data_IF_517720555535
#
_entry.id   IF_517720555535
#
_cell.length_a   1.000
_cell.length_b   1.000
_cell.length_c   1.000
_cell.angle_alpha   90.00
_cell.angle_beta   90.00
_cell.angle_gamma   90.00
#
_symmetry.space_group_name_H-M   'P 1'
#
loop_
_entity.id
_entity.type
_entity.pdbx_description
1 polymer ?
#
# COMPACT_ATOMS: atom_id res chain seq x y z
N UNK A 1 -17.05 12.67 -3.41
CA UNK A 1 -16.05 13.52 -4.03
C UNK A 1 -14.85 12.70 -3.79
N UNK A 2 -13.80 12.60 -4.50
CA UNK A 2 -12.62 11.86 -4.53
C UNK A 2 -11.74 12.94 -3.41
N UNK A 3 -11.33 12.81 -2.15
CA UNK A 3 -10.24 13.45 -1.47
C UNK A 3 -8.88 14.18 -1.88
N UNK A 4 -8.37 14.80 -1.78
CA UNK A 4 -7.18 15.15 -2.41
C UNK A 4 -6.44 14.59 -2.27
N UNK A 5 -5.93 14.05 -0.87
CA UNK A 5 -4.81 12.60 -0.62
C UNK A 5 -5.17 11.91 -2.28
N UNK A 6 -6.51 11.06 -2.57
CA UNK A 6 -6.75 10.25 -3.78
C UNK A 6 -5.78 11.12 -5.18
N UNK A 7 -6.14 12.69 -5.09
CA UNK A 7 -5.17 13.21 -6.56
C UNK A 7 -3.86 12.80 -6.14
N UNK A 8 -3.35 12.95 -5.43
CA UNK A 8 -1.90 13.45 -4.94
C UNK A 8 -1.55 12.03 -5.05
N UNK A 9 -2.03 11.18 -4.98
CA UNK A 9 -1.94 9.65 -5.03
C UNK A 9 -1.76 9.14 -6.21
N UNK A 10 -2.91 9.25 -6.90
CA UNK A 10 -2.87 9.24 -8.46
C UNK A 10 -2.25 10.07 -9.65
N UNK A 11 -2.11 10.66 -9.31
CA UNK A 11 -0.60 11.74 -9.91
C UNK A 11 0.39 10.81 -9.84
N UNK A 12 0.85 10.38 -8.64
CA UNK A 12 2.01 10.13 -8.07
C UNK A 12 2.32 8.91 -9.27
N UNK A 13 1.32 8.09 -9.24
CA UNK A 13 1.19 6.61 -9.72
C UNK A 13 1.10 6.84 -11.37
N UNK A 14 0.61 7.96 -11.90
CA UNK A 14 0.81 7.89 -13.01
C UNK A 14 1.94 8.41 -13.97
N UNK A 15 3.08 9.38 -12.91
CA UNK A 15 4.25 9.15 -13.46
C UNK A 15 5.30 7.92 -13.22
N UNK A 16 4.83 6.84 -11.53
CA UNK A 16 5.50 5.90 -11.62
C UNK A 16 5.34 4.32 -11.76
N UNK A 17 3.69 4.76 -12.16
CA UNK A 17 3.24 3.20 -11.86
C UNK A 17 2.84 2.66 -13.22
N UNK A 18 2.92 1.48 -13.77
CA UNK A 18 2.27 1.00 -14.90
C UNK A 18 0.73 1.61 -15.09
N UNK A 19 0.01 1.88 -15.96
CA UNK A 19 -1.62 2.28 -16.35
C UNK A 19 -2.60 0.73 -15.89
N UNK A 20 -1.87 -0.55 -15.78
CA UNK A 20 -2.58 -1.59 -15.58
C UNK A 20 -2.73 -2.02 -13.84
N UNK A 21 -1.66 -0.89 -13.00
CA UNK A 21 -1.61 -0.87 -11.57
C UNK A 21 -2.87 0.64 -10.99
N UNK A 22 -3.19 1.22 -12.15
CA UNK A 22 -3.97 3.01 -11.58
C UNK A 22 -4.87 2.53 -10.85
N UNK A 23 -5.39 0.84 -10.99
CA UNK A 23 -7.40 1.07 -10.15
C UNK A 23 -6.63 0.73 -9.03
N UNK A 24 -5.50 0.63 -8.28
CA UNK A 24 -4.61 0.49 -7.10
C UNK A 24 -4.65 1.74 -6.49
N UNK A 25 -4.18 3.26 -7.11
CA UNK A 25 -3.80 4.07 -6.66
C UNK A 25 -5.12 5.10 -6.04
N UNK A 26 -5.88 4.39 -5.43
CA UNK A 26 -6.66 4.94 -4.24
C UNK A 26 -6.63 4.77 -2.70
N UNK A 27 -6.80 5.74 -1.98
CA UNK A 27 -7.24 5.09 -0.04
C UNK A 27 -8.55 4.02 -0.10
N UNK A 28 -8.25 3.16 -0.28
CA UNK A 28 -9.38 1.71 -0.25
C UNK A 28 -8.83 1.39 1.16
N UNK A 29 -9.66 2.26 1.97
CA UNK A 29 -9.47 1.55 3.74
C UNK A 29 -10.66 0.35 4.51
N UNK A 30 -11.46 -0.09 3.57
CA UNK A 30 -12.05 -1.02 3.59
C UNK A 30 -11.49 -2.80 3.14
N UNK A 31 -11.61 -3.81 4.29
CA UNK A 31 -10.79 -4.99 4.05
C UNK A 31 -11.19 -5.46 2.82
N UNK A 32 -12.42 -5.84 2.79
CA UNK A 32 -13.84 -6.39 1.83
C UNK A 32 -12.67 -5.89 0.04
N UNK A 33 -13.40 -3.92 0.33
CA UNK A 33 -12.76 -3.71 -1.21
C UNK A 33 -11.77 -3.96 -1.44
N UNK A 34 -10.46 -3.69 -0.57
CA UNK A 34 -8.74 -3.01 -0.86
C UNK A 34 -8.80 -4.77 -1.37
N UNK A 35 -8.94 -5.50 -1.00
CA UNK A 35 -8.32 -7.10 -0.88
C UNK A 35 -8.91 -7.72 -2.53
N UNK A 36 -10.18 -7.19 -2.67
CA UNK A 36 -10.83 -7.53 -3.87
C UNK A 36 -10.28 -6.43 -5.08
N UNK A 37 -9.61 -5.17 -5.12
CA UNK A 37 -9.37 -4.43 -6.12
C UNK A 37 -7.76 -4.97 -6.37
N UNK A 38 -6.90 -5.36 -5.06
CA UNK A 38 -5.37 -6.20 -5.04
C UNK A 38 -5.58 -7.36 -5.45
N UNK A 39 -6.40 -8.33 -5.39
CA UNK A 39 -6.91 -9.00 -6.52
C UNK A 39 -7.55 -9.28 -7.89
N UNK A 40 -7.69 -8.29 -8.19
CA UNK A 40 -8.59 -7.53 -9.83
C UNK A 40 -6.57 -7.29 -10.17
N UNK A 41 -6.38 -6.95 -9.67
CA UNK A 41 -4.95 -5.55 -10.44
C UNK A 41 -4.28 -7.24 -10.42
N UNK A 42 -4.00 -8.51 -9.64
CA UNK A 42 -2.80 -9.40 -9.47
C UNK A 42 -3.39 -10.15 -10.82
N UNK A 43 -4.44 -10.50 -10.95
CA UNK A 43 -5.16 -11.75 -11.39
C UNK A 43 -5.38 -11.45 -13.14
N UNK A 44 -5.63 -9.99 -13.39
CA UNK A 44 -6.06 -9.96 -14.56
C UNK A 44 -4.82 -9.69 -15.21
N UNK A 45 -3.33 -10.00 -14.84
CA UNK A 45 -1.96 -9.87 -14.97
C UNK A 45 -1.41 -8.34 -15.54
N UNK A 46 -2.61 -7.14 -15.46
CA UNK A 46 -2.26 -5.80 -15.80
C UNK A 46 -1.02 -5.21 -14.82
N UNK A 47 -1.55 -6.16 -13.56
CA UNK A 47 -0.10 -5.13 -12.09
C UNK A 47 0.61 -6.49 -11.75
N UNK A 48 2.12 -6.17 -12.01
CA UNK A 48 2.82 -7.02 -11.49
C UNK A 48 3.01 -6.33 -10.19
N UNK A 49 3.38 -7.74 -9.44
CA UNK A 49 3.68 -7.70 -7.93
C UNK A 49 4.62 -6.73 -7.83
N UNK A 50 5.70 -6.49 -8.51
CA UNK A 50 7.12 -5.80 -8.38
C UNK A 50 6.70 -3.88 -8.79
N UNK A 51 5.23 -3.97 -9.17
CA UNK A 51 5.00 -2.66 -9.23
C UNK A 51 4.07 -2.21 -7.77
N UNK A 52 3.80 -3.06 -6.96
CA UNK A 52 3.15 -2.68 -5.94
C UNK A 52 4.11 -2.08 -5.40
N UNK A 53 5.48 -2.16 -5.26
CA UNK A 53 6.07 -0.99 -4.49
C UNK A 53 5.84 -0.07 -4.62
N UNK A 54 5.95 0.54 -5.64
CA UNK A 54 5.69 1.45 -6.59
C UNK A 54 4.55 2.35 -5.77
N UNK A 55 3.09 1.57 -6.01
CA UNK A 55 1.72 2.51 -5.51
C UNK A 55 2.14 2.08 -4.32
N UNK A 56 3.18 2.12 -3.71
CA UNK A 56 2.83 1.31 -2.08
C UNK A 56 3.45 3.31 -1.39
N UNK A 57 4.93 3.16 -2.52
CA UNK A 57 5.84 4.47 -2.49
C UNK A 57 4.65 5.78 -2.55
N UNK A 58 3.93 5.70 -4.13
CA UNK A 58 2.90 6.91 -4.36
C UNK A 58 1.92 7.29 -2.97
N UNK A 59 1.57 6.00 -2.27
CA UNK A 59 0.59 6.07 -1.29
C UNK A 59 1.16 6.62 0.09
N UNK A 60 2.24 6.11 0.30
CA UNK A 60 3.02 7.08 1.62
C UNK A 60 3.32 7.91 1.52
N UNK A 61 3.42 8.77 0.36
CA UNK A 61 4.04 10.37 0.08
C UNK A 61 5.53 10.64 0.87
N UNK A 62 6.29 9.38 0.96
CA UNK A 62 7.72 9.47 1.52
C UNK A 62 7.53 9.86 2.79
N UNK A 63 6.26 9.22 3.96
CA UNK A 63 6.21 9.34 4.50
C UNK A 63 6.12 8.20 6.01
N UNK A 64 6.95 8.27 7.15
CA UNK A 64 7.13 6.42 7.99
C UNK A 64 5.77 6.97 8.60
N UNK A 65 5.17 5.45 8.27
CA UNK A 65 4.41 5.00 8.94
C UNK A 65 3.58 4.13 10.21
N UNK A 66 5.18 3.54 10.40
CA UNK A 66 5.30 2.49 10.92
C UNK A 66 4.90 2.51 12.09
N UNK A 67 4.69 3.24 13.20
CA UNK A 67 4.08 3.60 13.97
C UNK A 67 2.45 3.66 14.38
N UNK A 68 1.83 3.94 13.25
CA UNK A 68 0.17 3.72 12.46
C UNK A 68 0.18 1.90 12.26
N UNK A 69 0.94 0.91 12.02
CA UNK A 69 0.97 -0.16 11.46
C UNK A 69 1.12 -0.85 12.80
N UNK A 70 2.12 -0.95 13.61
CA UNK A 70 2.48 -1.26 14.64
C UNK A 70 1.28 -1.21 15.66
N UNK A 71 0.65 -0.10 15.54
CA UNK A 71 -0.70 0.20 16.63
C UNK A 71 -2.15 -0.51 16.15
N UNK A 72 -2.17 -0.35 14.58
CA UNK A 72 -2.72 -1.68 14.09
C UNK A 72 -2.37 -3.17 13.71
N UNK A 73 -1.68 -3.63 14.82
CA UNK A 73 -1.33 -4.94 14.64
C UNK A 73 -0.42 -5.44 13.17
N UNK A 74 0.14 -5.06 12.33
CA UNK A 74 0.81 -4.79 11.27
C UNK A 74 1.87 -6.19 11.40
N UNK A 75 2.74 -5.79 13.12
CA UNK A 75 3.64 -6.83 13.29
C UNK A 75 2.95 -7.53 14.67
N UNK A 76 2.01 -8.20 14.22
CA UNK A 76 1.31 -9.21 15.11
C UNK A 76 1.76 -10.30 15.28
N UNK A 77 2.24 -11.08 15.72
CA UNK A 77 3.01 -12.55 15.67
C UNK A 77 2.07 -13.29 15.03
N UNK A 78 1.17 -13.39 15.55
CA UNK A 78 -0.33 -14.00 15.07
C UNK A 78 -0.18 -13.78 13.29
N UNK A 79 0.17 -13.04 12.94
CA UNK A 79 0.02 -13.24 11.25
C UNK A 79 1.26 -13.81 10.81
N UNK A 80 1.88 -14.47 11.40
CA UNK A 80 3.53 -15.12 10.91
C UNK A 80 4.44 -14.65 10.17
N UNK A 81 4.14 -13.26 10.29
CA UNK A 81 5.52 -12.63 9.61
C UNK A 81 5.91 -11.39 10.30
N UNK A 82 6.03 -11.51 11.38
CA UNK A 82 6.80 -10.90 12.38
C UNK A 82 6.81 -8.94 12.13
N UNK A 83 8.33 -8.43 11.65
CA UNK A 83 7.67 -6.91 11.77
C UNK A 83 7.85 -6.63 10.23
N UNK A 84 7.75 -8.18 9.04
CA UNK A 84 8.16 -7.54 7.64
C UNK A 84 6.96 -6.75 7.27
N UNK A 85 5.95 -7.13 7.77
CA UNK A 85 4.98 -5.99 7.00
C UNK A 85 5.31 -4.12 7.29
N UNK A 86 5.98 -4.15 8.25
CA UNK A 86 6.20 -2.70 8.20
C UNK A 86 7.11 -1.71 7.21
N UNK A 87 7.47 -2.94 6.58
CA UNK A 87 8.30 -2.38 5.42
C UNK A 87 7.52 -1.64 4.24
N UNK A 88 6.26 -1.88 4.26
CA UNK A 88 5.05 -1.97 3.34
C UNK A 88 4.58 -0.05 4.14
N UNK A 89 4.78 0.21 5.25
CA UNK A 89 4.59 1.43 6.29
C UNK A 89 5.27 2.51 5.51
N UNK A 90 6.62 2.15 5.27
CA UNK A 90 7.52 2.97 4.93
C UNK A 90 8.78 2.61 3.83
N UNK A 91 7.95 2.47 2.85
CA UNK A 91 8.39 2.04 1.71
C UNK A 91 9.55 2.90 0.88
N UNK A 92 9.78 3.80 1.46
CA UNK A 92 11.08 5.42 0.76
C UNK A 92 12.18 4.82 2.05
N UNK A 93 11.50 4.30 3.24
CA UNK A 93 12.95 4.43 3.97
C UNK A 93 13.61 3.15 4.36
N UNK A 94 12.45 1.93 4.00
CA UNK A 94 13.26 0.69 4.32
C UNK A 94 13.38 0.19 2.72
N UNK A 95 13.34 1.04 1.64
CA UNK A 95 13.79 0.40 0.22
C UNK A 95 12.56 -1.12 -0.17
N UNK A 96 11.87 -0.86 -0.87
CA UNK A 96 10.79 -2.08 -1.16
C UNK A 96 11.38 -2.44 -2.61
N UNK A 97 12.60 -3.03 -2.82
CA UNK A 97 12.98 -3.15 -3.85
C UNK A 97 12.66 -4.98 -4.52
N UNK A 98 11.87 -5.74 -3.85
CA UNK A 98 10.99 -6.75 -4.19
C UNK A 98 9.51 -7.02 -3.07
N UNK A 99 9.03 -7.63 -3.74
CA UNK A 99 7.57 -8.12 -3.45
C UNK A 99 7.13 -9.60 -3.86
N UNK A 100 7.12 -10.10 -2.85
CA UNK A 100 6.97 -11.80 -3.31
C UNK A 100 5.63 -12.27 -2.89
N UNK A 101 5.68 -14.13 -2.89
CA UNK A 101 4.53 -14.65 -1.93
C UNK A 101 4.66 -14.57 -0.72
N UNK A 102 6.01 -14.52 0.02
CA UNK A 102 6.08 -14.56 1.58
C UNK A 102 5.22 -13.06 1.86
N UNK A 103 5.48 -12.41 0.96
CA UNK A 103 4.15 -10.98 1.19
C UNK A 103 3.06 -10.78 1.42
N UNK A 104 2.45 -12.01 0.59
CA UNK A 104 1.09 -12.37 0.88
C UNK A 104 -0.31 -11.73 2.06
N UNK A 105 0.35 -12.56 3.12
CA UNK A 105 -0.17 -11.42 4.42
C UNK A 105 -0.27 -10.08 4.93
N UNK A 106 0.71 -9.51 4.09
CA UNK A 106 1.01 -8.36 4.36
C UNK A 106 -0.04 -7.55 3.22
N UNK A 107 0.14 -7.57 2.24
CA UNK A 107 -0.81 -7.30 0.95
C UNK A 107 -2.05 -7.98 1.36
N UNK A 108 -2.66 -8.56 2.08
CA UNK A 108 -3.92 -9.10 2.45
C UNK A 108 -4.59 -8.40 3.78
N UNK A 109 -3.80 -7.42 3.88
CA UNK A 109 -3.78 -5.92 5.19
C UNK A 109 -3.39 -4.60 4.27
N UNK A 110 -3.71 -4.99 3.10
CA UNK A 110 -3.33 -3.37 2.07
C UNK A 110 -4.74 -2.47 2.95
N UNK A 111 -5.76 -2.79 3.11
CA UNK A 111 -6.46 -1.77 3.77
C UNK A 111 -6.04 -0.61 4.69
N UNK A 112 -5.09 -1.54 5.89
CA UNK A 112 -4.67 -0.95 7.06
C UNK A 112 -3.07 -0.28 7.03
N UNK A 113 -2.87 -0.28 5.41
CA UNK A 113 -1.51 0.28 4.86
C UNK A 113 -2.37 1.38 4.89
N UNK A 114 -3.09 0.97 3.73
CA UNK A 114 -3.38 2.45 2.90
C UNK A 114 -4.31 3.71 3.95
N UNK A 115 -5.17 3.27 4.96
CA UNK A 115 -5.45 3.49 6.26
C UNK A 115 -4.04 4.81 6.79
N UNK A 116 -3.02 3.59 6.82
CA UNK A 116 -2.01 4.64 7.85
C UNK A 116 -0.97 5.72 6.91
N UNK A 117 -0.96 5.37 5.32
CA UNK A 117 -0.33 5.90 4.71
C UNK A 117 -1.36 7.47 4.30
N UNK A 118 -2.89 6.91 4.33
CA UNK A 118 -3.65 8.40 3.78
C UNK A 118 -3.88 9.21 5.29
N UNK A 119 -3.62 8.55 6.78
CA UNK A 119 -3.56 9.17 7.41
C UNK A 119 -2.29 10.19 8.04
N UNK A 120 -1.55 9.86 7.12
CA UNK A 120 0.13 10.32 7.30
C UNK A 120 0.65 11.51 6.42
N UNK A 121 -0.37 11.60 5.49
CA UNK A 121 -0.71 12.72 5.12
C UNK A 121 -0.77 14.21 6.01
N UNK A 122 0.45 15.36 5.22
CA UNK A 122 0.52 16.73 5.89
C UNK A 122 -1.03 17.17 5.03
N UNK A 123 -1.79 17.91 6.45
CA UNK A 123 -3.06 18.64 5.88
C UNK A 123 -2.58 20.16 5.91
N UNK A 124 -2.27 20.57 4.72
CA UNK A 124 -1.91 22.06 4.11
C UNK A 124 -3.33 22.90 4.56
#
# INVERSE_FOLDING_TARGET
MKNGADVLFRQCCQLYVPEGCHDLCQYEIEEIPARNLLMKAITSRKCGLKYISAVLYCASQNQDNRKCCKYLNLADSKLGVGDRCLRFCDPGGQGINAISKSDATCLFNLNVILYCHHSGIPLD
#
